data_IF_868182786849
#
_entry.id   IF_868182786849
#
_cell.length_a   1.000
_cell.length_b   1.000
_cell.length_c   1.000
_cell.angle_alpha   90.00
_cell.angle_beta   90.00
_cell.angle_gamma   90.00
#
_symmetry.space_group_name_H-M   'P 1'
#
loop_
_entity.id
_entity.type
_entity.pdbx_description
1 polymer ?
#
# COMPACT_ATOMS: atom_id res chain seq x y z
N UNK A 1 -22.80 -0.87 -14.05
CA UNK A 1 -22.19 -1.03 -15.55
C UNK A 1 -20.80 -0.41 -15.22
N UNK A 2 -19.94 -0.76 -14.89
CA UNK A 2 -18.39 -0.14 -14.64
C UNK A 2 -18.33 0.37 -16.03
N UNK A 3 -17.82 1.64 -16.00
CA UNK A 3 -17.08 2.29 -17.70
C UNK A 3 -15.74 1.65 -18.14
N UNK A 4 -15.65 0.88 -18.93
CA UNK A 4 -14.56 0.12 -19.71
C UNK A 4 -13.56 1.09 -19.80
N UNK A 5 -13.54 1.99 -20.53
CA UNK A 5 -13.18 3.50 -20.96
C UNK A 5 -12.21 4.51 -20.58
N UNK A 6 -11.61 3.78 -18.97
CA UNK A 6 -10.67 4.09 -18.64
C UNK A 6 -9.13 3.45 -19.48
N UNK A 7 -8.90 4.25 -20.53
CA UNK A 7 -7.77 3.70 -21.33
C UNK A 7 -6.03 4.15 -20.05
N UNK A 8 -5.91 2.67 -19.40
CA UNK A 8 -4.71 3.04 -18.80
C UNK A 8 -3.73 3.33 -19.69
N UNK A 9 -3.43 4.74 -19.27
CA UNK A 9 -1.99 5.39 -19.96
C UNK A 9 -0.46 4.24 -19.90
N UNK A 10 -0.02 3.37 -20.55
CA UNK A 10 1.02 2.81 -20.04
C UNK A 10 1.97 3.08 -20.38
N UNK A 11 2.03 4.18 -21.00
CA UNK A 11 3.26 4.32 -21.18
C UNK A 11 4.07 5.21 -20.44
N UNK A 12 3.67 5.71 -19.50
CA UNK A 12 4.72 5.33 -17.96
C UNK A 12 4.86 4.56 -17.09
N UNK A 13 4.19 3.56 -17.60
CA UNK A 13 4.71 2.23 -16.98
C UNK A 13 6.23 1.60 -17.01
N UNK A 14 6.87 1.29 -16.12
CA UNK A 14 8.15 0.72 -15.99
C UNK A 14 7.82 -0.47 -17.21
N UNK A 15 9.18 -1.00 -17.91
CA UNK A 15 9.40 -2.18 -18.90
C UNK A 15 9.20 -3.42 -17.83
N UNK A 16 9.17 -3.16 -16.97
CA UNK A 16 9.19 -4.61 -15.99
C UNK A 16 8.94 -3.75 -14.30
N UNK A 17 8.07 -4.37 -13.66
CA UNK A 17 8.07 -4.05 -12.68
C UNK A 17 8.65 -4.97 -11.55
N UNK A 18 9.00 -6.39 -11.82
CA UNK A 18 9.55 -7.23 -11.14
C UNK A 18 10.96 -6.80 -10.85
N UNK A 19 11.61 -5.67 -11.69
CA UNK A 19 12.74 -5.41 -11.59
C UNK A 19 12.83 -4.30 -10.46
N UNK A 20 11.88 -3.78 -10.24
CA UNK A 20 11.87 -1.88 -9.14
C UNK A 20 12.24 -3.27 -7.56
N UNK A 21 12.72 -2.24 -6.84
CA UNK A 21 13.17 -2.39 -5.57
C UNK A 21 13.27 -0.85 -5.03
N UNK A 22 13.43 -0.79 -3.70
CA UNK A 22 13.49 -0.21 -2.62
C UNK A 22 12.59 0.84 -2.64
N UNK A 23 13.51 1.97 -2.99
CA UNK A 23 12.49 3.15 -3.05
C UNK A 23 12.34 3.59 -4.74
N UNK A 24 12.40 2.88 -5.60
CA UNK A 24 11.74 2.90 -7.02
C UNK A 24 10.39 2.07 -7.10
N UNK A 25 10.38 0.94 -6.39
CA UNK A 25 9.08 0.02 -6.02
C UNK A 25 8.05 1.12 -5.21
N UNK A 26 8.78 1.84 -3.93
CA UNK A 26 7.72 2.57 -3.58
C UNK A 26 7.12 3.64 -3.73
N UNK A 27 8.16 3.97 -5.02
CA UNK A 27 7.67 5.47 -5.55
C UNK A 27 6.77 5.09 -6.66
N UNK A 28 6.57 4.12 -7.24
CA UNK A 28 5.82 3.65 -8.15
C UNK A 28 4.05 3.12 -7.91
N UNK A 29 4.72 2.80 -6.25
CA UNK A 29 3.63 2.17 -5.56
C UNK A 29 2.58 3.74 -5.34
N UNK A 30 3.65 4.74 -4.77
CA UNK A 30 2.63 6.11 -4.24
C UNK A 30 2.06 6.73 -5.70
N UNK A 31 2.69 6.60 -7.05
CA UNK A 31 1.64 7.13 -8.33
C UNK A 31 1.20 6.24 -8.76
N UNK A 32 0.87 5.13 -8.40
CA UNK A 32 -0.09 4.21 -9.28
C UNK A 32 -1.23 3.78 -8.28
N UNK A 33 -0.95 3.30 -6.47
CA UNK A 33 -2.16 3.13 -6.21
C UNK A 33 -2.39 4.45 -5.28
N UNK A 34 -1.24 4.95 -4.02
CA UNK A 34 -1.07 6.22 -3.41
C UNK A 34 -0.40 5.96 -2.39
N UNK A 35 -0.10 7.28 -2.09
CA UNK A 35 0.71 7.47 -0.55
C UNK A 35 0.44 6.61 0.69
N UNK A 36 -0.63 6.40 0.72
CA UNK A 36 -1.59 5.62 1.91
C UNK A 36 -1.09 4.50 1.85
N UNK A 37 -0.60 3.56 0.97
CA UNK A 37 -0.52 2.21 0.19
C UNK A 37 0.77 2.13 0.32
N UNK A 38 1.84 2.81 0.08
CA UNK A 38 3.23 2.71 0.14
C UNK A 38 3.68 2.98 1.19
N UNK A 39 3.15 3.67 2.13
CA UNK A 39 3.92 3.73 3.76
C UNK A 39 3.31 2.50 4.34
N UNK A 40 1.91 2.08 3.96
CA UNK A 40 1.93 0.68 4.47
C UNK A 40 2.60 -0.21 3.85
N UNK A 41 3.37 -0.52 2.70
CA UNK A 41 4.25 -1.25 2.53
C UNK A 41 5.60 -1.46 2.94
N UNK A 42 5.93 0.14 3.30
CA UNK A 42 7.30 0.86 3.51
C UNK A 42 6.92 -0.14 5.35
N UNK A 43 6.21 0.32 6.11
CA UNK A 43 6.11 -0.24 7.40
C UNK A 43 6.73 -1.79 7.64
N UNK A 44 6.37 -2.45 6.37
CA UNK A 44 6.19 -4.22 6.42
C UNK A 44 7.46 -4.20 6.20
N UNK A 45 8.51 -3.47 5.18
CA UNK A 45 9.45 -3.60 4.69
C UNK A 45 9.20 -4.29 3.33
N UNK A 46 8.14 -4.01 2.85
CA UNK A 46 7.56 -4.45 1.52
C UNK A 46 8.18 -3.70 0.52
N UNK A 47 9.28 -4.22 -0.35
CA UNK A 47 10.03 -2.75 -1.30
C UNK A 47 10.33 -3.70 -2.24
N UNK A 48 9.96 -4.30 -2.99
CA UNK A 48 9.91 -4.88 -4.18
C UNK A 48 8.42 -5.66 -4.51
N UNK A 49 8.39 -6.37 -5.69
CA UNK A 49 7.12 -7.52 -6.27
C UNK A 49 7.51 -8.50 -5.52
N UNK A 50 8.48 -8.91 -5.21
CA UNK A 50 8.70 -10.13 -4.83
C UNK A 50 8.42 -10.36 -3.32
N UNK A 51 8.71 -9.40 -2.56
CA UNK A 51 8.37 -9.41 -1.46
C UNK A 51 6.92 -9.34 -1.24
N UNK A 52 6.23 -8.08 -1.79
CA UNK A 52 4.62 -8.36 -2.03
C UNK A 52 4.14 -9.66 -2.14
N UNK A 53 4.38 -10.53 -3.64
CA UNK A 53 3.90 -11.57 -3.75
C UNK A 53 3.82 -12.58 -2.57
N UNK A 54 5.04 -12.84 -1.95
CA UNK A 54 5.42 -13.42 -0.58
C UNK A 54 4.67 -13.34 0.58
N UNK A 55 4.13 -11.89 0.59
CA UNK A 55 3.34 -12.01 1.74
C UNK A 55 1.99 -12.38 1.87
N UNK A 56 1.37 -13.37 2.38
CA UNK A 56 -0.14 -13.72 2.33
C UNK A 56 -0.80 -12.19 2.64
N UNK A 57 -0.60 -11.62 3.89
CA UNK A 57 -1.45 -10.57 4.52
C UNK A 57 -1.07 -9.50 4.53
N UNK A 58 -1.18 -8.57 3.97
CA UNK A 58 -0.61 -7.10 3.26
C UNK A 58 -1.49 -5.92 4.74
N UNK A 59 -2.28 -6.43 5.07
CA UNK A 59 -2.78 -6.15 6.48
C UNK A 59 -2.45 -6.04 7.64
N UNK A 60 -1.88 -7.62 8.08
CA UNK A 60 -1.71 -8.56 8.55
C UNK A 60 -0.76 -7.30 9.92
N UNK A 61 -0.13 -6.31 9.43
CA UNK A 61 0.81 -6.06 10.25
C UNK A 61 0.03 -4.38 11.18
N UNK A 62 -1.33 -3.99 9.85
CA UNK A 62 -1.98 -3.04 11.32
C UNK A 62 -3.04 -3.73 12.19
N UNK A 63 -2.56 -5.10 12.65
CA UNK A 63 -3.39 -6.03 13.73
C UNK A 63 -2.36 -6.17 14.71
N UNK A 64 -0.65 -5.27 14.43
CA UNK A 64 0.08 -5.26 15.73
C UNK A 64 -0.23 -4.47 16.17
N UNK A 65 -0.77 -4.41 18.08
CA UNK A 65 -0.38 -3.38 18.77
C UNK A 65 1.05 -2.99 18.83
N UNK A 66 1.39 -1.51 17.96
CA UNK A 66 2.87 -1.29 18.10
C UNK A 66 2.30 0.66 18.11
N UNK A 67 2.59 1.02 18.95
CA UNK A 67 2.96 2.82 19.46
C UNK A 67 3.56 2.98 17.96
N UNK A 68 4.55 2.65 17.11
CA UNK A 68 4.83 2.78 15.80
C UNK A 68 3.90 2.80 14.87
N UNK A 69 2.88 2.18 15.08
CA UNK A 69 1.76 2.07 13.32
C UNK A 69 0.74 2.70 14.00
N UNK A 70 0.44 2.95 15.47
CA UNK A 70 -1.01 3.69 15.71
C UNK A 70 -0.93 4.92 14.95
N UNK A 71 0.51 6.04 14.70
CA UNK A 71 0.23 7.05 13.80
C UNK A 71 0.13 6.64 11.88
N UNK A 72 0.15 5.34 11.70
CA UNK A 72 0.20 5.43 10.24
C UNK A 72 -1.46 4.60 10.32
N UNK A 73 -1.91 4.04 10.90
CA UNK A 73 -3.15 3.71 11.12
C UNK A 73 -4.53 4.43 11.45
N UNK A 74 -3.76 5.72 12.26
CA UNK A 74 -4.42 7.15 12.14
C UNK A 74 -4.49 8.01 10.73
N UNK A 75 -3.67 7.44 9.79
CA UNK A 75 -3.29 8.25 8.69
C UNK A 75 -4.33 7.49 7.66
N UNK A 76 -4.05 6.31 7.47
CA UNK A 76 -4.66 5.82 6.88
C UNK A 76 -6.16 5.39 6.53
N UNK A 77 -6.80 5.38 7.67
CA UNK A 77 -7.61 4.96 8.19
C UNK A 77 -7.95 3.16 8.04
N UNK A 78 -8.29 2.34 9.27
CA UNK A 78 -8.34 1.01 9.33
C UNK A 78 -9.31 0.39 10.06
N UNK A 79 -10.14 -0.76 9.45
CA UNK A 79 -11.52 -1.38 10.30
C UNK A 79 -10.23 -2.48 11.26
N UNK A 80 -10.50 -2.49 12.39
CA UNK A 80 -9.88 -3.27 13.11
C UNK A 80 -10.95 -4.51 13.22
N UNK A 81 -10.19 -5.89 14.18
CA UNK A 81 -10.77 -6.89 14.14
C UNK A 81 -12.37 -6.85 14.68
N UNK A 82 -12.40 -6.00 15.47
CA UNK A 82 -13.46 -5.80 16.51
C UNK A 82 -14.59 -4.55 15.84
N UNK A 83 -14.46 -4.65 14.47
CA UNK A 83 -15.37 -3.84 13.40
C UNK A 83 -15.37 -3.01 13.97
N UNK A 84 -14.22 -2.37 14.67
CA UNK A 84 -14.03 -0.37 14.97
C UNK A 84 -13.40 -0.12 13.86
N UNK A 85 -13.60 1.09 13.60
CA UNK A 85 -12.83 1.56 12.11
C UNK A 85 -11.97 3.00 13.30
N UNK A 86 -10.82 2.88 12.47
CA UNK A 86 -9.99 4.63 12.99
C UNK A 86 -10.49 5.78 11.49
N UNK A 87 -10.57 6.33 11.78
CA UNK A 87 -11.04 7.48 10.83
C UNK A 87 -10.25 8.26 10.65
N UNK A 88 -9.57 8.59 9.59
CA UNK A 88 -8.98 9.30 8.93
C UNK A 88 -9.69 11.14 9.52
N UNK A 89 -9.49 12.12 10.18
CA UNK A 89 -9.29 12.84 10.49
C UNK A 89 -9.60 13.87 8.96
N UNK A 90 -10.27 14.85 8.64
CA UNK A 90 -11.29 15.75 8.07
C UNK A 90 -10.33 16.83 7.62
#
# INVERSE_FOLDING_TARGET
MFDLNILINTSKLPSNVLTLRDDDFLNFVRQEASEDVADLLQAQSINCTKSLLMTSDVFSAMNIKSKSLDALKKKIGYLQDDDTYVVKPG
#
